data_IF_963896744631
#
_entry.id   IF_963896744631
#
_cell.length_a   1.000
_cell.length_b   1.000
_cell.length_c   1.000
_cell.angle_alpha   90.00
_cell.angle_beta   90.00
_cell.angle_gamma   90.00
#
_symmetry.space_group_name_H-M   'P 1'
#
loop_
_entity.id
_entity.type
_entity.pdbx_description
1 polymer ?
#
# COMPACT_ATOMS: atom_id res chain seq x y z
N UNK A 1 5.27 10.38 -2.69
CA UNK A 1 4.07 9.22 -3.11
C UNK A 1 3.78 8.61 -2.15
N UNK A 2 3.28 8.06 -1.57
CA UNK A 2 2.11 7.15 -0.75
C UNK A 2 1.08 6.34 -1.38
N UNK A 3 1.83 4.98 -0.33
CA UNK A 3 1.33 4.03 -0.60
C UNK A 3 -0.19 3.96 0.73
N UNK A 4 -1.32 3.25 0.70
CA UNK A 4 -2.13 3.14 1.57
C UNK A 4 -2.57 2.00 1.32
N UNK A 5 -3.28 1.59 3.06
CA UNK A 5 -4.49 0.64 2.91
C UNK A 5 -5.18 0.96 4.55
N UNK A 6 -6.72 1.22 4.09
CA UNK A 6 -7.22 1.68 5.54
C UNK A 6 -8.12 0.04 5.72
N UNK A 7 -8.23 -0.10 6.71
CA UNK A 7 -8.92 -1.36 7.28
C UNK A 7 -9.84 -0.71 8.43
N UNK A 8 -11.01 -1.82 8.53
CA UNK A 8 -11.66 -1.63 10.23
C UNK A 8 -10.61 -1.73 11.49
N UNK A 9 -10.76 -1.13 12.45
CA UNK A 9 -9.73 -1.69 14.01
C UNK A 9 -9.57 -2.48 14.28
N UNK A 10 -10.92 -3.33 13.84
CA UNK A 10 -11.13 -5.21 13.81
C UNK A 10 -9.75 -5.77 13.57
N UNK A 11 -8.99 -5.00 12.38
CA UNK A 11 -7.73 -5.42 11.64
C UNK A 11 -6.78 -5.23 11.43
N UNK A 12 -6.49 -4.35 12.70
CA UNK A 12 -5.26 -4.05 12.86
C UNK A 12 -3.95 -4.49 12.69
N UNK A 13 -4.39 -6.12 13.70
CA UNK A 13 -3.24 -7.16 13.50
C UNK A 13 -2.88 -7.44 11.61
N UNK A 14 -3.94 -7.26 11.09
CA UNK A 14 -3.63 -7.67 9.63
C UNK A 14 -2.87 -6.76 8.93
N UNK A 15 -3.22 -5.36 8.92
CA UNK A 15 -2.56 -4.27 8.97
C UNK A 15 -1.19 -4.16 9.48
N UNK A 16 -0.62 -4.11 10.56
CA UNK A 16 0.48 -4.56 11.52
C UNK A 16 1.46 -5.55 11.02
N UNK A 17 1.04 -7.05 10.25
CA UNK A 17 1.31 -7.95 9.61
C UNK A 17 1.94 -7.48 8.18
N UNK A 18 1.01 -6.58 7.20
CA UNK A 18 1.32 -6.15 6.22
C UNK A 18 2.83 -5.50 6.05
N UNK A 19 3.22 -4.79 7.03
CA UNK A 19 4.09 -3.81 7.46
C UNK A 19 5.33 -5.01 7.98
N UNK A 20 5.03 -6.07 8.77
CA UNK A 20 6.40 -6.97 8.57
C UNK A 20 6.16 -7.57 7.40
N UNK A 21 5.59 -8.18 6.76
CA UNK A 21 5.32 -9.18 5.16
C UNK A 21 5.82 -8.06 4.14
N UNK A 22 5.92 -6.88 3.48
CA UNK A 22 6.42 -6.11 3.04
C UNK A 22 7.73 -5.64 3.45
N UNK A 23 8.31 -5.91 4.73
CA UNK A 23 9.41 -5.17 5.52
C UNK A 23 9.82 -3.35 5.03
N UNK A 24 8.11 -2.80 5.40
CA UNK A 24 8.39 -1.67 5.14
C UNK A 24 7.23 -0.59 5.77
N UNK A 25 7.29 1.02 5.87
CA UNK A 25 5.63 1.27 5.95
C UNK A 25 5.34 0.87 7.75
N UNK A 26 4.90 1.42 8.14
CA UNK A 26 3.82 0.91 9.21
C UNK A 26 2.18 1.19 9.26
N UNK A 27 1.82 0.65 10.60
CA UNK A 27 0.05 0.76 10.55
C UNK A 27 -0.25 1.55 11.60
N UNK A 28 -0.80 2.40 11.78
CA UNK A 28 -1.37 3.12 13.14
C UNK A 28 -3.13 3.40 12.88
N UNK A 29 -3.71 3.59 14.15
CA UNK A 29 -5.02 4.28 14.16
C UNK A 29 -5.09 5.68 13.26
N UNK A 30 -6.30 5.42 12.28
CA UNK A 30 -6.62 6.47 11.62
C UNK A 30 -6.44 8.10 12.64
N UNK A 31 -6.18 8.97 12.18
CA UNK A 31 -6.37 9.81 13.73
C UNK A 31 -7.85 10.98 13.76
N UNK A 32 -8.42 10.97 12.52
CA UNK A 32 -9.90 11.44 12.33
C UNK A 32 -10.96 10.29 12.29
N UNK A 33 -10.37 9.13 12.62
CA UNK A 33 -11.27 7.92 12.81
C UNK A 33 -11.07 6.81 13.96
N UNK A 34 -12.46 6.53 14.74
CA UNK A 34 -12.14 5.45 16.02
C UNK A 34 -11.97 4.02 15.70
N UNK A 35 -12.69 4.08 14.33
CA UNK A 35 -13.03 2.84 13.41
C UNK A 35 -12.15 2.05 12.35
N UNK A 36 -11.45 2.94 12.28
CA UNK A 36 -9.93 2.84 10.82
C UNK A 36 -9.03 2.67 11.67
N UNK A 37 -8.08 1.98 10.99
CA UNK A 37 -6.61 2.03 11.33
C UNK A 37 -5.80 1.57 9.85
N UNK A 38 -5.19 2.25 9.42
CA UNK A 38 -4.56 2.57 8.32
C UNK A 38 -2.86 2.06 8.30
N UNK A 39 -2.51 1.41 7.43
CA UNK A 39 -1.30 0.79 6.68
C UNK A 39 -0.83 1.99 6.07
N UNK A 40 0.90 2.64 6.32
CA UNK A 40 0.79 3.42 5.05
C UNK A 40 2.46 3.13 4.68
N UNK A 41 3.17 3.66 3.53
CA UNK A 41 4.48 3.76 3.32
C UNK A 41 4.44 5.00 2.28
N UNK A 42 5.30 5.67 3.38
CA UNK A 42 5.81 7.22 2.68
C UNK A 42 7.38 7.43 1.98
N UNK A 43 8.03 6.49 2.48
CA UNK A 43 9.35 6.33 1.80
C UNK A 43 9.67 6.38 0.61
N UNK A 44 9.79 7.39 -0.50
CA UNK A 44 10.15 7.08 -1.55
C UNK A 44 10.73 5.68 -2.20
N UNK A 45 12.01 5.26 -1.52
CA UNK A 45 12.77 3.85 -1.87
C UNK A 45 11.99 2.97 -1.67
N UNK A 46 11.15 2.82 -0.16
CA UNK A 46 10.49 1.37 0.27
C UNK A 46 9.35 1.64 -1.20
N UNK A 47 8.96 2.31 -1.18
CA UNK A 47 7.43 2.33 -2.47
C UNK A 47 8.35 1.70 -4.17
N UNK A 48 9.46 2.27 -4.15
CA UNK A 48 9.72 2.05 -5.05
C UNK A 48 10.78 0.36 -5.39
N UNK A 49 11.12 0.09 -4.19
CA UNK A 49 12.24 -1.01 -4.25
C UNK A 49 11.11 -2.49 -3.23
N UNK A 50 10.35 -2.17 -3.11
CA UNK A 50 9.53 -3.40 -2.25
C UNK A 50 8.66 -3.18 -2.66
N UNK A 51 7.42 -2.52 -2.81
CA UNK A 51 5.65 -2.26 -3.19
C UNK A 51 5.45 -2.23 -4.63
N UNK A 52 6.60 -1.73 -5.48
CA UNK A 52 5.74 -1.78 -6.97
C UNK A 52 6.33 -3.39 -7.63
N UNK A 53 7.72 -3.53 -7.08
CA UNK A 53 7.72 -4.88 -7.43
C UNK A 53 7.05 -6.20 -6.80
N UNK A 54 6.02 -5.87 -5.54
CA UNK A 54 5.48 -6.71 -5.13
C UNK A 54 4.66 -7.29 -6.23
N UNK A 55 3.95 -5.76 -6.43
CA UNK A 55 2.61 -5.99 -7.28
C UNK A 55 2.75 -6.10 -8.78
N UNK A 56 4.66 -5.96 -9.38
CA UNK A 56 4.60 -6.44 -10.48
C UNK A 56 4.44 -8.49 -10.26
N UNK A 57 4.96 -8.42 -9.82
CA UNK A 57 5.39 -10.09 -9.09
C UNK A 57 3.88 -10.23 -9.06
N UNK A 58 3.23 -9.70 -8.31
CA UNK A 58 1.52 -10.67 -7.88
C UNK A 58 1.25 -9.67 -8.60
N UNK A 59 0.43 -9.07 -9.43
CA UNK A 59 -0.24 -8.54 -10.54
C UNK A 59 -1.69 -8.60 -9.81
N UNK A 60 -2.25 -6.86 -9.65
CA UNK A 60 -3.52 -6.94 -9.24
C UNK A 60 -4.71 -7.43 -10.60
N UNK A 61 -5.83 -8.25 -10.02
CA UNK A 61 -6.42 -8.49 -11.33
C UNK A 61 -7.50 -7.52 -10.98
N UNK A 62 -7.46 -6.32 -11.59
CA UNK A 62 -8.62 -4.98 -11.63
C UNK A 62 -9.18 -5.30 -12.71
N UNK A 63 -10.52 -5.23 -12.42
CA UNK A 63 -10.84 -4.93 -13.41
C UNK A 63 -11.16 -3.66 -14.23
N UNK A 64 -10.39 -3.83 -15.01
CA UNK A 64 -9.98 -2.50 -15.95
C UNK A 64 -10.52 -1.16 -16.08
N UNK A 65 -10.41 -0.29 -14.90
CA UNK A 65 -9.88 1.24 -14.89
C UNK A 65 -8.70 2.41 -14.24
N UNK A 66 -7.64 0.69 -13.68
CA UNK A 66 -6.61 1.73 -12.79
C UNK A 66 -5.02 1.13 -13.70
N UNK A 67 -5.13 0.50 -14.56
CA UNK A 67 -3.77 -0.12 -15.37
C UNK A 67 -3.22 1.14 -16.27
N UNK A 68 -4.08 1.72 -16.73
CA UNK A 68 -3.35 2.74 -17.52
C UNK A 68 -2.83 3.77 -17.35
N UNK A 69 -3.33 4.18 -15.56
CA UNK A 69 -2.32 5.40 -14.90
C UNK A 69 -0.97 4.74 -14.32
N UNK A 70 -0.91 3.13 -14.60
CA UNK A 70 0.19 2.86 -13.49
C UNK A 70 1.56 2.54 -14.63
N UNK A 71 0.75 2.18 -16.27
CA UNK A 71 1.43 2.44 -17.48
C UNK A 71 2.44 3.87 -17.43
N UNK A 72 1.55 4.58 -17.62
CA UNK A 72 1.96 6.01 -17.29
C UNK A 72 2.66 6.05 -16.76
N UNK A 73 3.10 6.13 -15.56
CA UNK A 73 3.96 6.50 -14.35
C UNK A 73 5.48 5.93 -15.07
N UNK A 74 5.28 3.90 -15.18
CA UNK A 74 6.87 3.10 -15.70
C UNK A 74 6.93 3.69 -16.76
N UNK A 75 6.26 4.36 -17.83
CA UNK A 75 7.13 5.37 -18.64
C UNK A 75 7.91 6.53 -19.07
N UNK A 76 7.42 7.43 -17.82
CA UNK A 76 8.01 8.61 -17.74
C UNK A 76 8.79 8.96 -16.53
N UNK A 77 9.06 7.68 -15.98
CA UNK A 77 10.33 7.88 -14.87
C UNK A 77 11.32 6.83 -14.91
#
# INVERSE_FOLDING_TARGET
MLFLVTQHIRDMELLNNLALYLNCGYAIPRSNSVNHYDYFATKKEDIKCKIIPFFEKYTLQVQFLEISEINWIKKNI
#
